data_IF_630115497026
#
_entry.id   IF_630115497026
#
_cell.length_a   1.000
_cell.length_b   1.000
_cell.length_c   1.000
_cell.angle_alpha   90.00
_cell.angle_beta   90.00
_cell.angle_gamma   90.00
#
_symmetry.space_group_name_H-M   'P 1'
#
loop_
_entity.id
_entity.type
_entity.pdbx_description
1 polymer ?
#
# COMPACT_ATOMS: atom_id res chain seq x y z
N UNK A 1 1.98 3.36 -1.55
CA UNK A 1 2.98 4.07 -2.58
C UNK A 1 2.53 2.98 -3.62
N UNK A 2 2.76 3.64 -4.56
CA UNK A 2 2.78 2.61 -6.31
C UNK A 2 4.25 2.23 -6.29
N UNK A 3 4.80 0.71 -5.94
CA UNK A 3 6.00 0.56 -6.66
C UNK A 3 6.05 -0.37 -8.10
N UNK A 4 7.16 0.21 -8.52
CA UNK A 4 7.50 -0.14 -10.09
C UNK A 4 8.89 -1.05 -9.94
N UNK A 5 8.49 -2.71 -10.22
CA UNK A 5 9.56 -3.54 -10.10
C UNK A 5 10.12 -3.67 -11.87
N UNK A 6 11.61 -3.04 -11.62
CA UNK A 6 12.15 -3.25 -12.98
C UNK A 6 12.24 -4.20 -13.86
N UNK A 7 13.13 -5.15 -12.74
CA UNK A 7 13.46 -6.64 -14.02
C UNK A 7 11.93 -6.87 -13.88
N UNK A 8 10.95 -7.14 -13.71
CA UNK A 8 10.22 -7.63 -13.92
C UNK A 8 8.72 -7.29 -15.24
N UNK A 9 9.21 -5.93 -14.86
CA UNK A 9 8.41 -5.06 -16.11
C UNK A 9 6.96 -4.82 -15.67
N UNK A 10 6.68 -4.46 -14.06
CA UNK A 10 5.39 -4.96 -13.21
C UNK A 10 5.43 -4.09 -12.35
N UNK A 11 3.89 -3.50 -11.66
CA UNK A 11 3.55 -2.87 -10.58
C UNK A 11 3.62 -3.89 -9.47
N UNK A 12 3.93 -3.81 -8.31
CA UNK A 12 3.82 -4.06 -6.93
C UNK A 12 2.44 -4.46 -6.16
N UNK A 13 1.53 -5.37 -6.15
CA UNK A 13 0.58 -5.21 -5.78
C UNK A 13 0.26 -5.77 -4.54
N UNK A 14 -0.24 -5.25 -3.11
CA UNK A 14 -0.55 -6.16 -2.01
C UNK A 14 -1.68 -6.75 -2.36
N UNK A 15 -2.10 -8.14 -2.01
CA UNK A 15 -3.36 -8.92 -1.24
C UNK A 15 -3.53 -9.65 0.00
N UNK A 16 -4.52 -8.65 0.25
CA UNK A 16 -4.61 -8.50 1.53
C UNK A 16 -6.42 -9.24 2.10
N UNK A 17 -6.66 -10.13 2.75
CA UNK A 17 -8.39 -9.93 3.28
C UNK A 17 -8.92 -8.83 3.93
N UNK A 18 -9.92 -8.61 3.72
CA UNK A 18 -10.20 -7.52 4.25
C UNK A 18 -12.15 -7.86 4.80
N UNK A 19 -12.09 -7.99 5.84
CA UNK A 19 -13.26 -8.93 6.72
C UNK A 19 -14.55 -8.21 6.38
N UNK A 20 -14.72 -6.75 5.94
CA UNK A 20 -15.58 -5.88 5.79
C UNK A 20 -16.50 -6.58 4.25
N UNK A 21 -15.41 -6.86 3.43
CA UNK A 21 -15.99 -7.06 2.01
C UNK A 21 -16.58 -8.35 2.30
N UNK A 22 -15.56 -9.22 3.14
CA UNK A 22 -16.28 -10.76 3.35
C UNK A 22 -17.81 -10.74 3.79
N UNK A 23 -17.71 -9.77 5.30
CA UNK A 23 -19.35 -9.71 5.33
C UNK A 23 -20.03 -9.26 4.45
N UNK A 24 -20.16 -8.48 3.88
CA UNK A 24 -20.71 -7.84 2.85
C UNK A 24 -21.33 -9.00 2.01
N UNK A 25 -20.44 -9.64 1.54
CA UNK A 25 -20.77 -10.78 0.18
C UNK A 25 -21.76 -11.48 1.21
N UNK A 26 -21.44 -12.21 2.38
CA UNK A 26 -22.45 -13.25 2.86
C UNK A 26 -23.44 -12.81 3.20
N UNK A 27 -24.05 -11.80 3.33
CA UNK A 27 -25.61 -11.48 2.54
C UNK A 27 -26.00 -11.80 1.35
N UNK A 28 -25.16 -11.29 0.27
CA UNK A 28 -25.86 -11.62 -0.99
C UNK A 28 -25.28 -12.92 -1.46
N UNK A 29 -24.91 -13.51 -1.34
CA UNK A 29 -24.90 -14.87 -1.91
C UNK A 29 -23.90 -14.84 -3.17
N UNK A 30 -22.75 -13.80 -3.06
CA UNK A 30 -21.63 -13.72 -4.25
C UNK A 30 -20.56 -14.72 -3.42
N UNK A 31 -20.14 -15.18 -4.28
CA UNK A 31 -18.81 -15.93 -4.24
C UNK A 31 -17.40 -15.16 -4.11
N UNK A 32 -17.41 -14.42 -3.16
CA UNK A 32 -16.20 -12.83 -3.33
C UNK A 32 -15.44 -13.91 -2.02
N UNK A 33 -14.19 -14.09 -1.95
CA UNK A 33 -13.38 -14.65 -1.13
C UNK A 33 -12.78 -13.56 0.19
N UNK A 34 -13.10 -12.08 0.18
CA UNK A 34 -12.95 -11.24 0.66
C UNK A 34 -11.36 -10.94 1.06
N UNK A 35 -10.56 -11.04 -0.40
CA UNK A 35 -9.66 -10.73 -0.55
C UNK A 35 -9.49 -9.78 -2.08
N UNK A 36 -8.46 -8.53 -1.53
CA UNK A 36 -8.54 -7.16 -2.60
C UNK A 36 -7.35 -6.95 -2.71
N UNK A 37 -7.33 -6.26 -3.81
CA UNK A 37 -5.80 -6.26 -4.32
C UNK A 37 -5.64 -4.64 -4.66
N UNK A 38 -5.04 -4.18 -3.42
CA UNK A 38 -4.58 -2.82 -2.96
C UNK A 38 -3.06 -2.52 -3.62
N UNK A 39 -2.80 -1.04 -3.49
CA UNK A 39 -1.47 -0.66 -3.42
C UNK A 39 -1.02 -0.73 -1.90
N UNK A 40 0.12 -1.16 -1.98
CA UNK A 40 0.78 -1.11 -0.46
C UNK A 40 0.48 0.27 0.39
N UNK A 41 -0.13 0.34 1.70
CA UNK A 41 -0.68 1.38 1.92
C UNK A 41 -0.51 0.71 3.96
N UNK A 42 -0.24 2.31 4.72
CA UNK A 42 0.07 2.32 6.16
C UNK A 42 -1.38 3.35 6.39
N UNK A 43 -1.13 3.42 8.41
CA UNK A 43 -1.76 4.47 8.57
C UNK A 43 -0.24 5.65 9.40
N UNK A 44 -1.01 7.28 8.96
CA UNK A 44 0.23 7.81 9.44
C UNK A 44 0.31 8.40 11.03
N UNK A 45 0.71 6.68 12.34
CA UNK A 45 0.36 6.60 13.48
C UNK A 45 1.42 7.05 13.81
N UNK A 46 2.65 7.40 13.40
CA UNK A 46 4.18 7.69 14.11
C UNK A 46 4.45 9.00 14.21
N UNK A 47 3.83 9.80 15.36
CA UNK A 47 4.20 11.37 15.20
C UNK A 47 5.70 11.93 14.90
N UNK A 48 6.59 10.81 14.84
CA UNK A 48 8.29 11.32 15.35
C UNK A 48 8.65 11.09 13.86
N UNK A 49 7.90 10.54 12.75
CA UNK A 49 8.15 10.23 11.26
C UNK A 49 7.42 11.22 10.14
N UNK A 50 8.27 11.48 9.42
CA UNK A 50 7.78 11.97 8.00
C UNK A 50 6.72 10.72 7.41
N UNK A 51 6.10 11.19 6.51
CA UNK A 51 4.98 10.73 5.47
C UNK A 51 6.25 9.87 4.96
N UNK A 52 7.24 10.05 4.54
CA UNK A 52 7.97 9.50 3.61
C UNK A 52 8.76 8.34 3.92
N UNK A 53 8.70 8.61 5.37
CA UNK A 53 9.77 6.96 6.44
C UNK A 53 8.71 6.63 6.80
N UNK A 54 7.45 7.06 7.02
CA UNK A 54 6.19 6.14 7.08
C UNK A 54 6.01 4.88 5.87
N UNK A 55 5.97 5.63 4.57
CA UNK A 55 5.71 4.75 3.11
C UNK A 55 6.63 4.25 2.94
N UNK A 56 8.02 4.58 3.48
CA UNK A 56 9.39 3.62 3.16
C UNK A 56 9.10 2.43 4.08
N UNK A 57 8.83 2.77 5.57
CA UNK A 57 8.27 1.34 6.43
C UNK A 57 7.74 0.52 5.75
N UNK A 58 5.90 0.81 5.27
CA UNK A 58 5.37 -0.23 4.41
C UNK A 58 5.55 -0.94 3.87
N UNK A 59 6.28 -0.08 2.91
CA UNK A 59 7.27 -0.56 1.59
C UNK A 59 7.86 -1.56 1.86
N UNK A 60 8.57 -1.68 2.90
CA UNK A 60 9.17 -3.13 3.82
C UNK A 60 8.36 -4.14 4.21
N UNK A 61 7.36 -3.51 4.62
CA UNK A 61 6.83 -4.81 6.00
C UNK A 61 5.81 -5.46 4.68
N UNK A 62 5.11 -4.44 4.10
CA UNK A 62 3.87 -5.33 3.28
C UNK A 62 4.37 -5.50 2.08
N UNK A 63 5.63 -5.01 1.44
CA UNK A 63 5.99 -5.33 -0.12
C UNK A 63 7.35 -6.16 0.10
N UNK A 64 8.22 -5.97 0.75
CA UNK A 64 9.37 -6.49 1.54
C UNK A 64 10.88 -5.78 0.50
N UNK A 65 10.16 -4.47 0.27
CA UNK A 65 11.19 -3.78 -0.55
C UNK A 65 12.12 -2.44 0.10
N UNK A 66 13.13 -2.68 0.60
CA UNK A 66 14.08 -1.50 1.45
C UNK A 66 14.36 -0.20 0.81
N UNK A 67 13.56 0.51 0.83
CA UNK A 67 13.59 2.10 0.29
C UNK A 67 14.18 3.38 0.73
N UNK A 68 14.51 4.32 0.68
CA UNK A 68 14.47 5.35 1.17
C UNK A 68 14.08 6.69 1.00
N UNK A 69 13.98 7.80 1.95
CA UNK A 69 12.81 9.01 1.37
C UNK A 69 12.97 9.30 -0.17
N UNK A 70 14.67 9.56 -0.66
CA UNK A 70 14.66 10.02 -2.12
C UNK A 70 14.46 9.03 -2.71
N UNK A 71 13.89 8.05 -2.50
CA UNK A 71 13.29 7.08 -3.80
C UNK A 71 11.60 7.38 -4.30
N UNK A 72 11.48 7.91 -2.96
CA UNK A 72 10.24 8.37 -3.44
C UNK A 72 9.67 9.25 -4.46
N UNK A 73 9.05 9.42 -5.08
CA UNK A 73 8.34 10.95 -5.67
C UNK A 73 6.94 11.10 -5.50
N UNK A 74 6.65 12.48 -5.02
CA UNK A 74 4.79 12.62 -4.65
C UNK A 74 4.04 12.24 -5.92
N UNK A 75 3.45 11.72 -5.96
CA UNK A 75 2.22 12.05 -7.24
C UNK A 75 0.92 12.98 -6.67
N UNK A 76 0.71 12.90 -5.52
CA UNK A 76 -0.46 14.08 -5.17
C UNK A 76 -1.28 13.78 -3.88
N UNK A 77 -1.88 14.42 -3.47
CA UNK A 77 -3.08 13.88 -2.37
C UNK A 77 -4.15 14.23 -2.52
N UNK A 78 -4.93 13.05 -1.92
CA UNK A 78 -6.72 13.56 -2.32
C UNK A 78 -7.01 12.94 -0.99
N UNK A 79 -8.61 13.59 -1.16
CA UNK A 79 -9.52 12.41 0.03
C UNK A 79 -9.96 11.52 -0.25
N UNK A 80 -10.24 10.80 0.55
CA UNK A 80 -10.82 9.22 0.87
C UNK A 80 -11.93 9.23 1.57
N UNK A 81 -12.70 8.19 1.41
CA UNK A 81 -14.24 7.81 2.01
C UNK A 81 -14.91 9.64 2.73
N UNK A 82 -14.46 10.45 1.65
CA UNK A 82 -15.32 11.84 2.11
C UNK A 82 -17.13 11.74 2.50
N UNK A 83 -17.72 10.50 2.36
CA UNK A 83 -19.24 10.44 3.31
C UNK A 83 -18.91 10.08 4.34
N UNK A 84 -17.70 9.55 4.87
CA UNK A 84 -17.78 8.82 6.48
C UNK A 84 -16.17 9.59 6.92
N UNK A 85 -15.21 9.85 6.64
CA UNK A 85 -14.34 10.35 7.27
C UNK A 85 -13.45 10.95 7.00
N UNK A 86 -13.28 11.43 5.91
CA UNK A 86 -12.79 12.49 5.21
C UNK A 86 -10.94 12.15 4.95
N UNK A 87 -11.02 10.85 4.71
CA UNK A 87 -9.46 10.79 5.08
C UNK A 87 -8.03 11.20 4.02
N UNK A 88 -7.33 12.40 4.37
CA UNK A 88 -6.19 12.87 3.52
C UNK A 88 -5.41 11.05 3.19
N UNK A 89 -5.57 11.05 1.96
CA UNK A 89 -4.10 10.47 1.50
C UNK A 89 -2.96 11.17 1.08
N UNK A 90 -1.62 10.77 1.37
CA UNK A 90 -0.73 11.43 -0.05
C UNK A 90 -0.26 9.95 -1.00
N UNK A 91 -0.37 9.81 -1.87
CA UNK A 91 0.31 8.74 -2.51
C UNK A 91 1.45 8.98 -3.32
N UNK A 92 2.48 8.15 -3.14
CA UNK A 92 3.94 8.08 -3.47
C UNK A 92 3.97 7.13 -4.77
N UNK A 93 5.20 7.32 -5.58
CA UNK A 93 5.64 6.22 -6.51
C UNK A 93 7.42 6.30 -5.93
N UNK A 94 7.32 4.82 -6.38
CA UNK A 94 9.07 4.45 -6.29
C UNK A 94 9.58 3.81 -7.33
N UNK A 95 10.47 3.81 -8.07
CA UNK A 95 10.92 2.41 -8.70
C UNK A 95 11.78 1.60 -7.82
N UNK A 96 11.53 0.29 -7.87
CA UNK A 96 12.41 -1.02 -7.16
C UNK A 96 12.94 -1.61 -8.07
N UNK A 97 13.76 -2.22 -7.37
CA UNK A 97 14.67 -3.50 -8.30
C UNK A 97 14.76 -4.87 -7.39
N UNK A 98 15.33 -6.05 -8.02
CA UNK A 98 15.51 -7.35 -7.39
C UNK A 98 16.81 -6.97 -6.18
N UNK A 99 17.46 -6.12 -5.71
CA UNK A 99 18.41 -5.77 -4.54
C UNK A 99 18.01 -5.22 -3.62
N UNK A 100 16.79 -4.24 -4.06
CA UNK A 100 16.20 -4.16 -2.54
C UNK A 100 15.24 -4.51 -2.06
N UNK A 101 14.86 -6.07 -2.56
CA UNK A 101 13.90 -6.92 -1.75
C UNK A 101 14.78 -7.71 -0.87
N UNK A 102 14.45 -7.64 0.57
CA UNK A 102 15.35 -8.21 1.06
C UNK A 102 14.58 -9.02 2.29
N UNK A 103 12.82 -9.00 2.19
CA UNK A 103 12.15 -10.26 2.66
C UNK A 103 10.73 -10.14 1.52
N UNK A 104 9.83 -10.92 1.73
CA UNK A 104 8.72 -11.44 1.08
C UNK A 104 8.24 -10.69 1.11
N UNK A 105 7.72 -9.59 2.03
CA UNK A 105 6.59 -8.87 2.64
C UNK A 105 5.58 -9.96 3.51
N UNK A 106 4.84 -9.33 3.88
CA UNK A 106 3.40 -9.40 4.24
C UNK A 106 2.84 -10.02 3.73
#
# INVERSE_FOLDING_TARGET
VLLYEKESDCFVIVKQFRPAIYARHFHFKHEIDGYTYELCAGLVDKANKSLEEIACEEALEECGYQISPKNLETIGQFYSATGLSGSLQTLYYAEVCVHLKVSKGG
#
